data_IF_284616615095
#
_entry.id   IF_284616615095
#
_cell.length_a   1.000
_cell.length_b   1.000
_cell.length_c   1.000
_cell.angle_alpha   90.00
_cell.angle_beta   90.00
_cell.angle_gamma   90.00
#
_symmetry.space_group_name_H-M   'P 1'
#
loop_
_entity.id
_entity.type
_entity.pdbx_description
1 polymer ?
#
# COMPACT_ATOMS: atom_id res chain seq x y z
N UNK A 1 -31.36 -34.01 26.78
CA UNK A 1 -32.47 -33.77 25.50
C UNK A 1 -34.02 -32.99 25.05
N UNK A 2 -33.47 -31.56 24.80
CA UNK A 2 -33.99 -30.90 24.11
C UNK A 2 -34.29 -29.27 24.41
N UNK A 3 -32.83 -29.48 23.63
CA UNK A 3 -31.87 -28.02 23.24
C UNK A 3 -31.83 -27.80 21.40
N UNK A 4 -32.10 -29.34 20.38
CA UNK A 4 -31.48 -28.91 19.00
C UNK A 4 -32.38 -29.18 17.70
N UNK A 5 -33.93 -29.39 18.72
CA UNK A 5 -34.60 -29.11 17.44
C UNK A 5 -35.48 -27.95 17.30
N UNK A 6 -34.95 -26.84 17.03
CA UNK A 6 -35.74 -25.78 16.60
C UNK A 6 -35.23 -25.26 15.35
N UNK A 7 -34.47 -25.61 14.17
CA UNK A 7 -34.24 -25.36 13.20
C UNK A 7 -34.53 -25.99 12.10
N UNK A 8 -35.23 -27.52 12.27
CA UNK A 8 -35.47 -27.98 11.47
C UNK A 8 -36.53 -27.62 10.13
N UNK A 9 -37.17 -26.20 10.48
CA UNK A 9 -38.92 -26.16 10.02
C UNK A 9 -38.35 -25.08 8.56
N UNK A 10 -37.16 -25.22 8.21
CA UNK A 10 -37.15 -24.11 6.81
C UNK A 10 -36.58 -24.60 6.12
N UNK A 11 -37.38 -25.14 5.12
CA UNK A 11 -36.64 -25.72 4.09
C UNK A 11 -35.72 -25.19 3.19
N UNK A 12 -34.49 -25.20 3.72
CA UNK A 12 -33.49 -24.45 3.03
C UNK A 12 -32.61 -25.31 2.16
N UNK A 13 -33.23 -25.26 0.83
CA UNK A 13 -32.07 -26.34 0.22
C UNK A 13 -30.75 -25.74 -0.63
N UNK A 14 -29.76 -25.67 0.05
CA UNK A 14 -28.48 -25.48 -0.34
C UNK A 14 -28.02 -26.08 -1.64
N UNK A 15 -28.56 -26.08 -2.96
CA UNK A 15 -27.75 -26.09 -4.07
C UNK A 15 -27.87 -24.68 -4.38
N UNK A 16 -26.49 -24.30 -5.26
CA UNK A 16 -25.98 -24.59 -6.48
C UNK A 16 -25.09 -24.58 -6.53
N UNK A 17 -24.65 -25.55 -7.83
CA UNK A 17 -23.09 -25.83 -8.20
C UNK A 17 -22.99 -24.14 -8.64
N UNK A 18 -22.11 -23.00 -8.58
CA UNK A 18 -22.02 -21.90 -9.37
C UNK A 18 -19.93 -22.13 -9.83
N UNK A 19 -19.55 -22.70 -10.99
CA UNK A 19 -18.21 -22.41 -11.10
C UNK A 19 -17.70 -21.53 -10.00
N UNK A 20 -16.72 -21.78 -9.44
CA UNK A 20 -15.25 -20.62 -8.73
C UNK A 20 -14.76 -20.61 -9.99
N UNK A 21 -14.96 -19.42 -10.54
CA UNK A 21 -13.72 -18.56 -11.34
C UNK A 21 -13.25 -18.00 -10.00
N UNK A 22 -11.76 -18.29 -9.56
CA UNK A 22 -11.18 -17.59 -8.88
C UNK A 22 -11.37 -16.56 -9.28
N UNK A 23 -11.74 -15.46 -8.46
CA UNK A 23 -11.09 -13.90 -8.56
C UNK A 23 -10.17 -13.78 -7.77
N UNK A 24 -8.87 -13.30 -8.75
CA UNK A 24 -7.54 -13.25 -8.30
C UNK A 24 -8.14 -11.96 -6.95
N UNK A 25 -8.45 -12.81 -5.41
CA UNK A 25 -8.32 -11.79 -4.41
C UNK A 25 -7.26 -10.85 -4.68
N UNK A 26 -7.60 -9.79 -5.30
CA UNK A 26 -6.25 -8.06 -4.33
C UNK A 26 -6.67 -8.30 -2.98
N UNK A 27 -5.60 -8.50 -2.53
CA UNK A 27 -5.46 -8.95 -0.83
C UNK A 27 -5.72 -7.45 -0.87
N UNK A 28 -7.00 -6.54 -0.85
CA UNK A 28 -7.12 -5.72 0.25
C UNK A 28 -7.23 -5.96 2.02
N UNK A 29 -5.48 -5.92 2.24
CA UNK A 29 -5.35 -5.95 3.44
C UNK A 29 -5.91 -4.51 4.16
N UNK A 30 -6.61 -4.05 4.46
CA UNK A 30 -7.26 -3.57 5.34
C UNK A 30 -7.21 -3.62 7.01
N UNK A 31 -6.07 -3.70 7.33
CA UNK A 31 -5.88 -3.80 8.84
C UNK A 31 -4.63 -2.99 9.27
N UNK A 32 -4.68 -1.61 10.11
CA UNK A 32 -3.57 -1.06 10.64
C UNK A 32 -2.51 -0.08 9.94
N UNK A 33 -2.68 1.15 9.78
CA UNK A 33 -2.61 2.30 9.58
C UNK A 33 -1.07 2.40 9.63
N UNK A 34 -0.14 1.54 10.09
CA UNK A 34 1.61 1.78 10.32
C UNK A 34 2.26 0.24 10.01
N UNK A 35 1.71 -0.73 10.28
CA UNK A 35 2.24 -2.02 9.58
C UNK A 35 2.18 -2.32 8.26
N UNK A 36 0.84 -1.81 7.71
CA UNK A 36 0.81 -1.85 6.19
C UNK A 36 2.08 -1.33 5.54
N UNK A 37 2.65 -0.01 5.54
CA UNK A 37 3.24 0.94 5.50
C UNK A 37 4.70 0.54 5.31
N UNK A 38 5.33 -0.33 6.39
CA UNK A 38 6.54 -0.71 6.59
C UNK A 38 6.49 -2.68 6.17
N UNK A 39 5.55 -3.23 6.18
CA UNK A 39 5.37 -4.04 5.80
C UNK A 39 5.33 -4.17 4.11
N UNK A 40 4.88 -3.58 3.47
CA UNK A 40 5.33 -3.33 2.12
C UNK A 40 6.15 -3.08 1.42
N UNK A 41 7.56 -2.64 2.26
CA UNK A 41 8.51 -1.80 1.91
C UNK A 41 9.46 -3.81 2.57
N UNK A 42 9.02 -4.75 3.54
CA UNK A 42 9.68 -5.88 4.23
C UNK A 42 10.19 -6.91 2.74
N UNK A 43 8.06 -7.04 2.18
CA UNK A 43 7.80 -7.96 1.44
C UNK A 43 8.64 -8.01 -0.16
N UNK A 44 8.63 -6.54 -0.20
CA UNK A 44 9.08 -6.21 -1.48
C UNK A 44 10.24 -6.09 -2.00
N UNK A 45 11.30 -5.84 -0.40
CA UNK A 45 12.69 -5.17 -0.26
C UNK A 45 13.84 -5.38 -1.51
N UNK A 46 13.66 -6.74 -1.80
CA UNK A 46 14.32 -6.81 -3.46
C UNK A 46 13.58 -7.15 -4.50
N UNK A 47 12.44 -6.18 -4.77
CA UNK A 47 11.92 -5.68 -5.52
C UNK A 47 11.52 -4.17 -5.47
N UNK A 48 12.38 -3.55 -5.72
CA UNK A 48 12.24 -1.80 -5.66
C UNK A 48 10.92 -1.41 -7.18
N UNK A 49 10.72 -1.44 -8.22
CA UNK A 49 9.99 -1.42 -9.01
C UNK A 49 8.30 -1.50 -8.28
N UNK A 50 8.06 -2.83 -7.55
CA UNK A 50 7.03 -2.86 -6.73
C UNK A 50 6.89 -1.44 -5.56
N UNK A 51 7.98 -1.68 -5.00
CA UNK A 51 7.61 -0.42 -3.83
C UNK A 51 7.73 0.76 -4.46
N UNK A 52 8.25 1.46 -5.76
CA UNK A 52 8.01 2.23 -6.37
C UNK A 52 6.06 2.43 -6.97
N UNK A 53 5.61 1.30 -7.46
CA UNK A 53 4.27 1.55 -7.91
C UNK A 53 3.43 1.51 -6.80
N UNK A 54 3.95 0.62 -5.37
CA UNK A 54 2.84 1.12 -4.51
C UNK A 54 3.05 2.37 -3.89
N UNK A 55 3.93 2.97 -3.63
CA UNK A 55 4.53 4.54 -3.32
C UNK A 55 3.38 5.61 -4.09
N UNK A 56 3.61 4.97 -5.36
CA UNK A 56 3.13 6.22 -6.13
C UNK A 56 1.21 5.89 -5.89
N UNK A 57 0.49 4.83 -5.46
CA UNK A 57 -0.44 4.77 -5.02
C UNK A 57 -0.65 5.62 -3.81
N UNK A 58 0.16 5.55 -2.94
CA UNK A 58 -0.36 6.62 -1.63
C UNK A 58 -0.55 7.94 -1.46
N UNK A 59 -1.23 8.59 -0.26
CA UNK A 59 -1.56 9.46 -0.15
C UNK A 59 -0.30 10.32 0.73
N UNK A 60 -0.28 11.51 0.41
CA UNK A 60 1.16 12.43 1.49
C UNK A 60 0.79 11.54 2.83
N UNK A 61 -0.23 11.54 3.57
CA UNK A 61 -0.08 11.27 4.72
C UNK A 61 0.59 9.78 5.44
N UNK A 62 -0.25 8.97 4.07
CA UNK A 62 0.51 7.89 4.42
C UNK A 62 1.70 7.25 3.52
N UNK A 63 2.07 8.05 2.64
CA UNK A 63 3.53 7.94 2.12
C UNK A 63 4.72 8.68 3.39
N UNK A 64 4.25 9.82 4.12
CA UNK A 64 5.05 10.11 5.42
C UNK A 64 5.13 8.92 6.11
N UNK A 65 4.20 8.08 6.69
CA UNK A 65 3.98 6.69 7.35
C UNK A 65 4.83 5.59 7.01
N UNK A 66 5.29 5.86 5.84
CA UNK A 66 6.36 4.32 4.93
C UNK A 66 7.56 4.94 5.16
N UNK A 67 8.21 3.81 5.40
CA UNK A 67 9.98 4.33 5.49
C UNK A 67 10.81 3.83 4.21
N UNK A 68 9.91 3.29 3.50
CA UNK A 68 10.63 3.25 1.99
C UNK A 68 10.03 3.94 0.73
N UNK A 69 9.56 4.78 1.28
CA UNK A 69 8.52 6.14 0.36
C UNK A 69 9.36 7.49 0.85
N UNK A 70 9.41 8.66 -0.45
CA UNK A 70 9.13 9.74 0.20
C UNK A 70 8.58 10.87 -0.50
N UNK A 71 7.93 12.13 0.14
CA UNK A 71 7.06 12.59 -0.42
C UNK A 71 7.95 13.93 -1.44
N UNK A 72 7.76 13.34 -2.20
CA UNK A 72 8.87 14.41 -3.49
C UNK A 72 7.62 15.71 -3.92
N UNK A 73 8.65 17.30 -3.85
CA UNK A 73 8.47 18.33 -4.31
C UNK A 73 6.63 18.67 -3.69
N UNK A 74 5.99 18.15 -2.67
CA UNK A 74 4.44 18.09 -2.74
C UNK A 74 3.61 17.61 -3.30
N UNK A 75 3.80 16.92 -4.41
CA UNK A 75 3.10 16.65 -5.56
C UNK A 75 3.27 14.79 -5.30
N UNK A 76 3.93 14.01 -5.13
CA UNK A 76 3.67 12.56 -5.33
C UNK A 76 5.01 11.57 -4.66
N UNK A 77 3.86 10.43 -3.97
CA UNK A 77 4.98 9.66 -3.33
C UNK A 77 5.88 8.64 -4.29
N UNK A 78 7.04 8.95 -3.90
CA UNK A 78 8.55 7.78 -4.54
C UNK A 78 8.90 7.43 -3.82
N UNK A 79 9.11 5.66 -4.50
CA UNK A 79 10.22 4.93 -3.19
C UNK A 79 11.51 5.71 -3.13
N UNK A 80 11.39 5.78 -1.56
CA UNK A 80 12.96 6.32 -1.77
C UNK A 80 12.87 6.22 -0.11
N UNK A 81 14.15 6.80 0.85
CA UNK A 81 15.09 6.16 2.08
C UNK A 81 14.86 7.97 2.52
N UNK A 82 15.22 8.14 3.66
CA UNK A 82 16.35 9.08 4.20
C UNK A 82 17.44 9.95 3.30
N UNK A 83 18.23 9.47 2.58
CA UNK A 83 18.81 9.22 1.38
C UNK A 83 17.96 10.08 0.19
N UNK A 84 17.05 10.07 0.09
CA UNK A 84 16.13 10.66 -0.95
C UNK A 84 15.65 9.71 -1.81
N UNK A 85 15.00 9.70 -3.17
CA UNK A 85 14.35 8.93 -4.13
C UNK A 85 15.43 7.74 -4.43
N UNK A 86 14.94 6.75 -4.66
CA UNK A 86 15.25 5.21 -4.94
C UNK A 86 15.66 5.46 -6.50
N UNK A 87 14.88 6.18 -7.33
CA UNK A 87 14.97 6.53 -8.61
C UNK A 87 15.31 7.91 -9.05
N UNK A 88 15.96 7.77 -9.85
CA UNK A 88 16.44 9.53 -10.47
C UNK A 88 15.76 9.72 -11.65
N UNK A 89 14.76 9.11 -12.20
CA UNK A 89 14.65 9.18 -13.23
C UNK A 89 13.75 8.71 -13.14
N UNK A 90 12.33 9.49 -13.99
CA UNK A 90 11.11 8.87 -14.09
C UNK A 90 10.30 8.81 -15.56
N UNK A 91 11.03 7.63 -16.26
CA UNK A 91 10.76 7.19 -17.68
C UNK A 91 11.92 7.93 -18.16
N UNK A 92 11.85 8.60 -19.08
CA UNK A 92 13.15 8.76 -20.18
C UNK A 92 13.36 10.21 -19.53
N UNK A 93 12.62 11.04 -18.04
CA UNK A 93 13.25 12.41 -17.78
C UNK A 93 13.45 12.31 -16.34
N UNK A 94 14.98 12.79 -15.91
CA UNK A 94 15.74 12.97 -14.86
C UNK A 94 14.33 13.44 -13.82
N UNK A 95 14.67 12.69 -12.77
CA UNK A 95 13.54 13.80 -11.22
C UNK A 95 14.10 14.96 -10.69
N UNK A 96 13.68 16.21 -10.66
CA UNK A 96 13.73 17.28 -10.04
C UNK A 96 13.63 17.12 -9.09
N UNK A 97 14.45 17.63 -7.58
CA UNK A 97 14.40 17.17 -6.20
C UNK A 97 14.82 18.26 -5.47
N UNK A 98 13.47 18.99 -5.42
CA UNK A 98 14.07 20.46 -4.60
C UNK A 98 13.92 19.94 -3.34
N UNK A 99 13.10 19.31 -3.00
CA UNK A 99 12.63 19.11 -1.35
C UNK A 99 12.09 17.54 -1.35
N UNK A 100 12.39 16.80 -0.30
CA UNK A 100 10.79 15.64 0.01
C UNK A 100 10.76 15.35 1.47
N UNK A 101 9.80 14.72 1.65
CA UNK A 101 9.29 14.44 2.83
C UNK A 101 9.68 12.69 3.70
N UNK A 102 10.13 12.61 4.65
CA UNK A 102 10.77 11.13 4.65
C UNK A 102 10.13 11.19 6.20
N UNK A 103 9.08 10.49 6.78
CA UNK A 103 8.71 10.55 7.93
C UNK A 103 8.71 11.49 8.65
N UNK A 104 7.77 12.31 8.20
CA UNK A 104 7.50 13.90 8.36
C UNK A 104 8.53 14.88 8.34
N UNK A 105 9.79 14.48 8.26
CA UNK A 105 11.33 15.07 8.13
C UNK A 105 11.64 15.71 6.81
N UNK A 106 11.21 16.91 6.36
CA UNK A 106 11.41 17.87 5.64
C UNK A 106 12.93 17.41 5.12
N UNK A 107 13.70 17.60 3.61
CA UNK A 107 15.27 17.82 3.02
C UNK A 107 15.05 18.57 1.82
N UNK A 108 16.25 19.02 1.93
CA UNK A 108 16.00 20.11 0.53
C UNK A 108 15.49 21.24 0.96
N UNK A 109 15.19 22.49 0.16
CA UNK A 109 14.41 23.53 0.01
C UNK A 109 13.33 23.41 0.25
N UNK A 110 13.32 23.21 1.30
CA UNK A 110 11.77 23.02 2.27
C UNK A 110 11.15 24.14 2.12
N UNK A 111 9.56 24.50 1.80
CA UNK A 111 8.96 26.33 2.18
C UNK A 111 8.57 26.17 3.98
N UNK A 112 8.81 27.26 4.08
CA UNK A 112 8.42 27.67 5.47
C UNK A 112 6.86 28.00 5.64
#
# INVERSE_FOLDING_TARGET
FTLLTLFSILGVTFTPIEDKHIQKVVTIESFADSDFSDGLCEKHSAEPHEIEKKCKELTEDNCNSTSCCVWLNGQKCVAGSRHGPTYHTDGNKDIDVDYYHHKNTCKGSCPK
#
